data_IF_186580386036
#
_entry.id   IF_186580386036
#
_cell.length_a   1.000
_cell.length_b   1.000
_cell.length_c   1.000
_cell.angle_alpha   90.00
_cell.angle_beta   90.00
_cell.angle_gamma   90.00
#
_symmetry.space_group_name_H-M   'P 1'
#
loop_
_entity.id
_entity.type
_entity.pdbx_description
1 polymer ?
#
# COMPACT_ATOMS: atom_id res chain seq x y z
N UNK A 1 32.43 2.96 -1.04
CA UNK A 1 31.46 2.11 -1.56
C UNK A 1 31.12 2.70 -2.92
N UNK A 2 32.03 2.76 -3.95
CA UNK A 2 31.78 3.32 -5.31
C UNK A 2 30.74 2.79 -5.72
N UNK A 3 30.42 1.44 -5.40
CA UNK A 3 29.49 0.30 -6.56
C UNK A 3 27.68 1.31 -6.09
N UNK A 4 27.73 1.79 -5.27
CA UNK A 4 26.23 2.52 -5.13
C UNK A 4 25.60 3.29 -6.36
N UNK A 5 26.92 4.22 -6.75
CA UNK A 5 26.80 5.15 -8.09
C UNK A 5 26.52 4.41 -9.37
N UNK A 6 26.57 2.95 -9.81
CA UNK A 6 26.02 2.17 -10.68
C UNK A 6 25.17 1.18 -10.62
N UNK A 7 23.91 1.71 -9.35
CA UNK A 7 22.64 0.25 -9.43
C UNK A 7 21.64 1.47 -10.44
N UNK A 8 21.74 1.28 -11.63
CA UNK A 8 20.04 1.80 -11.97
C UNK A 8 18.64 1.08 -11.54
N UNK A 9 18.22 1.90 -10.87
CA UNK A 9 16.91 2.07 -10.55
C UNK A 9 15.68 0.95 -11.41
N UNK A 10 15.24 0.01 -10.95
CA UNK A 10 14.41 -0.61 -12.54
C UNK A 10 13.28 -1.03 -11.38
N UNK A 11 11.72 -1.38 -11.93
CA UNK A 11 10.63 -1.18 -11.97
C UNK A 11 10.34 -2.36 -12.70
N UNK A 12 9.24 -3.37 -11.63
CA UNK A 12 8.65 -4.40 -12.28
C UNK A 12 7.68 -3.96 -13.33
N UNK A 13 7.05 -3.53 -14.39
CA UNK A 13 6.25 -3.19 -15.36
C UNK A 13 5.31 -4.38 -15.63
N UNK A 14 3.97 -3.73 -15.57
CA UNK A 14 2.25 -5.14 -15.69
C UNK A 14 2.23 -4.19 -17.37
N UNK A 15 2.27 -4.88 -18.65
CA UNK A 15 1.89 -4.38 -19.46
C UNK A 15 1.03 -4.42 -20.12
N UNK A 16 -0.23 -3.52 -20.64
CA UNK A 16 -1.11 -3.35 -21.07
C UNK A 16 -1.59 -4.96 -22.08
N UNK A 17 -2.50 -5.46 -22.05
CA UNK A 17 -2.48 -6.66 -22.58
C UNK A 17 -2.14 -7.90 -22.89
N UNK A 18 -0.90 -7.93 -21.83
CA UNK A 18 -0.20 -9.07 -21.46
C UNK A 18 -0.76 -9.64 -20.29
N UNK A 19 -0.75 -10.64 -19.86
CA UNK A 19 -0.56 -11.54 -18.62
C UNK A 19 0.58 -11.04 -17.68
N UNK A 20 0.55 -11.63 -16.40
CA UNK A 20 1.54 -11.13 -15.29
C UNK A 20 2.69 -11.77 -16.16
N UNK A 21 2.63 -12.96 -16.78
CA UNK A 21 4.29 -13.74 -17.00
C UNK A 21 4.98 -13.43 -17.67
N UNK A 22 4.61 -11.74 -18.39
CA UNK A 22 5.02 -10.96 -19.46
C UNK A 22 5.92 -9.60 -18.91
N UNK A 23 5.79 -9.83 -17.20
CA UNK A 23 6.30 -8.39 -16.89
C UNK A 23 7.32 -8.66 -17.02
N UNK A 24 8.13 -7.37 -17.19
CA UNK A 24 9.76 -7.18 -17.16
C UNK A 24 10.47 -5.89 -16.30
N UNK A 25 11.39 -6.05 -16.27
CA UNK A 25 12.64 -5.35 -15.34
C UNK A 25 12.93 -4.09 -15.99
N UNK A 26 12.68 -2.96 -16.05
CA UNK A 26 12.60 -1.58 -16.71
C UNK A 26 13.02 -0.68 -16.21
N UNK A 27 13.66 0.21 -16.89
CA UNK A 27 14.66 1.58 -15.87
C UNK A 27 13.23 3.04 -16.22
N UNK A 28 13.54 3.85 -16.07
CA UNK A 28 12.90 4.95 -16.46
C UNK A 28 13.19 5.86 -17.84
N UNK A 29 14.45 5.30 -18.07
CA UNK A 29 15.34 5.45 -19.53
C UNK A 29 14.90 4.56 -20.49
N UNK A 30 14.68 3.54 -19.66
CA UNK A 30 14.44 2.10 -21.26
C UNK A 30 12.99 2.81 -21.74
N UNK A 31 11.92 2.73 -20.47
CA UNK A 31 10.76 3.18 -21.42
C UNK A 31 10.63 4.58 -21.87
N UNK A 32 11.32 5.77 -21.67
CA UNK A 32 11.02 7.02 -22.00
C UNK A 32 11.78 6.53 -23.51
N UNK A 33 12.73 6.01 -23.81
CA UNK A 33 13.38 5.65 -25.27
C UNK A 33 12.70 5.03 -26.06
N UNK A 34 11.75 3.66 -25.31
CA UNK A 34 10.39 3.13 -26.39
C UNK A 34 9.77 4.08 -26.32
N UNK A 35 9.44 4.87 -25.74
CA UNK A 35 8.30 6.10 -25.90
C UNK A 35 7.04 5.32 -26.00
N UNK A 36 6.93 4.65 -24.42
CA UNK A 36 5.81 4.37 -24.25
C UNK A 36 4.81 4.92 -23.41
N UNK A 37 3.37 4.55 -24.17
CA UNK A 37 2.25 5.21 -23.64
C UNK A 37 1.90 4.82 -21.71
N UNK A 38 1.41 5.99 -21.06
CA UNK A 38 1.43 5.90 -19.96
C UNK A 38 2.96 5.99 -18.80
N UNK A 39 3.98 6.66 -19.31
CA UNK A 39 5.36 7.00 -18.18
C UNK A 39 4.45 8.04 -16.81
N UNK A 40 3.24 8.42 -16.96
CA UNK A 40 3.22 9.61 -15.94
C UNK A 40 2.41 8.45 -14.84
N UNK A 41 2.21 7.31 -15.21
CA UNK A 41 1.63 6.68 -13.79
C UNK A 41 3.04 5.83 -13.06
N UNK A 42 4.28 5.61 -13.91
CA UNK A 42 5.54 5.63 -13.22
C UNK A 42 6.39 6.51 -12.35
N UNK A 43 5.82 7.49 -13.13
CA UNK A 43 6.40 8.94 -12.09
C UNK A 43 5.92 9.32 -10.83
N UNK A 44 3.85 9.44 -11.10
CA UNK A 44 3.25 8.77 -9.71
C UNK A 44 3.77 8.51 -8.71
N UNK A 45 3.67 6.86 -9.11
CA UNK A 45 4.34 5.71 -8.43
C UNK A 45 5.63 6.24 -7.51
N UNK A 46 6.73 6.36 -8.41
CA UNK A 46 7.65 7.27 -7.70
C UNK A 46 7.48 7.96 -6.76
N UNK A 47 6.48 9.55 -6.99
CA UNK A 47 6.33 10.55 -6.32
C UNK A 47 6.00 9.96 -4.94
N UNK A 48 5.09 8.81 -5.03
CA UNK A 48 4.01 8.41 -3.73
C UNK A 48 5.45 7.62 -2.60
N UNK A 49 6.39 6.86 -3.34
CA UNK A 49 7.23 6.14 -3.04
C UNK A 49 8.03 6.97 -1.96
N UNK A 50 8.81 8.04 -2.58
CA UNK A 50 8.76 9.11 -1.70
C UNK A 50 8.71 9.82 -0.86
N UNK A 51 7.33 9.98 -1.19
CA UNK A 51 6.68 10.27 0.02
C UNK A 51 6.41 9.90 1.19
N UNK A 52 6.15 8.47 0.41
CA UNK A 52 5.82 7.68 1.79
C UNK A 52 7.30 7.32 2.58
N UNK A 53 8.50 7.35 1.87
CA UNK A 53 9.65 7.26 2.59
C UNK A 53 9.95 8.09 3.26
N UNK A 54 9.78 10.00 3.00
CA UNK A 54 9.91 10.62 3.37
C UNK A 54 8.91 11.28 5.23
N UNK A 55 7.82 10.80 4.92
CA UNK A 55 6.77 10.19 5.96
C UNK A 55 7.39 9.40 6.83
N UNK A 56 7.73 8.09 6.42
CA UNK A 56 8.67 7.40 7.41
C UNK A 56 9.70 7.92 8.15
N UNK A 57 10.98 8.49 7.48
CA UNK A 57 11.96 9.26 7.99
C UNK A 57 11.45 10.08 9.08
N UNK A 58 10.72 11.23 8.67
CA UNK A 58 10.07 12.47 9.46
C UNK A 58 8.94 11.93 10.34
N UNK A 59 8.86 10.83 10.44
CA UNK A 59 7.49 10.80 11.54
C UNK A 59 7.65 10.26 12.64
N UNK A 60 7.81 10.53 13.61
CA UNK A 60 8.19 10.57 15.13
C UNK A 60 6.80 9.43 15.26
N UNK A 61 7.60 8.42 17.00
CA UNK A 61 6.78 7.26 16.77
C UNK A 61 5.39 7.62 17.81
N UNK A 62 5.54 9.13 18.13
CA UNK A 62 3.71 9.47 18.43
C UNK A 62 3.21 10.26 17.36
N UNK A 63 3.92 10.45 16.23
CA UNK A 63 2.98 10.85 15.14
C UNK A 63 2.37 9.43 14.65
N UNK A 64 3.10 8.58 14.54
CA UNK A 64 2.29 7.08 14.45
C UNK A 64 1.01 6.64 15.23
N UNK A 65 1.65 6.93 16.95
CA UNK A 65 0.51 6.79 17.54
C UNK A 65 -0.66 7.56 17.90
N UNK A 66 -0.58 8.95 17.56
CA UNK A 66 -1.60 10.20 16.93
C UNK A 66 -2.27 9.71 15.59
N UNK A 67 -1.82 9.07 15.03
CA UNK A 67 -2.32 8.12 13.29
C UNK A 67 -3.17 7.02 13.98
N UNK A 68 -4.64 7.31 14.70
CA UNK A 68 -5.93 6.18 14.69
C UNK A 68 -6.06 5.71 13.19
N UNK A 69 -5.58 4.20 13.45
CA UNK A 69 -6.15 3.03 12.33
C UNK A 69 -7.52 3.09 11.93
N UNK A 70 -7.34 3.57 10.60
CA UNK A 70 -8.50 3.89 9.82
C UNK A 70 -8.75 2.56 8.58
N UNK A 71 -10.06 2.37 8.35
CA UNK A 71 -10.56 1.79 7.69
C UNK A 71 -11.30 1.84 6.39
N UNK A 72 -11.33 1.42 5.23
CA UNK A 72 -11.75 1.36 4.18
C UNK A 72 -13.26 0.95 4.12
N UNK A 73 -14.23 1.56 4.63
CA UNK A 73 -16.02 1.16 5.14
C UNK A 73 -16.68 1.31 3.51
N UNK A 74 -17.27 -0.45 3.49
CA UNK A 74 -17.84 0.00 2.72
C UNK A 74 -18.83 -0.37 3.18
N UNK A 75 -20.32 0.76 2.94
CA UNK A 75 -21.25 0.56 3.32
C UNK A 75 -22.74 -0.13 2.65
N UNK A 76 -23.44 -0.58 3.71
CA UNK A 76 -24.32 -1.49 3.22
C UNK A 76 -25.52 -1.04 2.39
N UNK A 77 -25.59 -1.24 0.95
CA UNK A 77 -26.99 -0.22 0.15
C UNK A 77 -26.31 0.74 -0.54
N UNK A 78 -25.11 1.16 -0.12
CA UNK A 78 -24.40 2.02 -1.09
C UNK A 78 -23.05 1.21 -2.13
N UNK A 79 -22.88 1.89 -3.16
CA UNK A 79 -21.92 2.10 -4.00
C UNK A 79 -20.65 2.16 -3.53
N UNK A 80 -19.49 1.44 -3.77
CA UNK A 80 -17.82 1.94 -3.50
C UNK A 80 -17.24 3.33 -3.29
N UNK A 81 -18.40 4.03 -4.38
CA UNK A 81 -17.70 5.81 -4.37
C UNK A 81 -18.12 6.03 -3.16
N UNK A 82 -19.11 5.74 -2.50
CA UNK A 82 -19.31 6.17 -1.15
C UNK A 82 -18.33 5.72 -0.16
N UNK A 83 -17.41 5.01 -0.55
CA UNK A 83 -16.65 4.23 0.75
C UNK A 83 -16.15 5.24 1.30
N UNK A 84 -15.69 5.27 2.71
CA UNK A 84 -15.24 6.17 3.63
C UNK A 84 -13.85 5.95 4.33
N UNK A 85 -13.34 6.54 4.84
CA UNK A 85 -12.17 6.11 6.06
C UNK A 85 -12.76 6.42 7.33
N UNK A 86 -12.39 5.12 8.04
CA UNK A 86 -13.20 5.14 9.54
C UNK A 86 -12.42 4.46 10.87
N UNK A 87 -12.34 5.43 12.15
CA UNK A 87 -11.77 4.32 12.75
C UNK A 87 -12.81 3.58 13.70
N UNK A 88 -11.90 2.80 14.74
CA UNK A 88 -12.94 1.69 15.25
C UNK A 88 -13.85 3.27 16.29
N UNK A 89 -13.13 3.72 16.62
CA UNK A 89 -13.75 4.69 17.70
C UNK A 89 -14.56 5.65 16.66
N UNK A 90 -14.66 6.22 15.36
CA UNK A 90 -15.23 6.67 15.09
C UNK A 90 -16.89 6.12 14.61
N UNK A 91 -17.01 5.24 14.57
CA UNK A 91 -18.11 3.99 14.02
C UNK A 91 -18.59 3.06 15.07
N UNK A 92 -17.87 3.19 16.75
CA UNK A 92 -18.73 3.05 17.81
C UNK A 92 -19.49 4.31 18.19
N UNK A 93 -18.83 5.55 17.58
CA UNK A 93 -19.63 6.85 18.57
C UNK A 93 -21.10 7.16 17.71
N UNK A 94 -20.93 6.35 16.22
CA UNK A 94 -22.14 6.43 15.17
C UNK A 94 -22.66 5.56 15.41
N UNK A 95 -22.87 4.69 16.36
CA UNK A 95 -23.38 3.35 16.77
C UNK A 95 -23.89 2.52 15.43
N UNK A 96 -22.75 2.40 14.72
CA UNK A 96 -23.20 1.54 13.26
C UNK A 96 -23.77 -0.08 13.90
N UNK A 97 -24.58 -0.60 12.69
CA UNK A 97 -24.83 -1.81 12.91
C UNK A 97 -23.45 -2.65 12.14
N UNK A 98 -23.11 -3.64 12.71
CA UNK A 98 -22.23 -4.95 12.10
C UNK A 98 -20.53 -4.81 12.56
N UNK A 99 -20.49 -3.63 13.38
CA UNK A 99 -19.19 -3.78 14.17
C UNK A 99 -18.48 -4.79 13.92
N UNK A 100 -18.73 -5.79 14.39
CA UNK A 100 -18.15 -7.27 14.65
C UNK A 100 -17.79 -7.75 13.64
N UNK A 101 -18.01 -7.65 12.32
CA UNK A 101 -16.91 -7.69 10.95
C UNK A 101 -15.63 -6.99 11.06
N UNK A 102 -15.70 -5.52 11.93
CA UNK A 102 -13.98 -4.98 11.86
C UNK A 102 -13.56 -5.84 12.70
N UNK A 103 -14.44 -6.03 14.21
CA UNK A 103 -13.42 -6.66 14.87
C UNK A 103 -12.89 -8.18 14.64
N UNK A 104 -13.54 -8.76 13.89
CA UNK A 104 -12.95 -10.11 13.30
C UNK A 104 -12.00 -10.07 12.72
N UNK A 105 -12.24 -9.02 11.33
CA UNK A 105 -11.05 -8.53 10.61
C UNK A 105 -9.53 -8.41 11.15
N UNK A 106 -10.08 -7.25 12.23
CA UNK A 106 -8.82 -6.41 13.13
C UNK A 106 -7.89 -7.80 13.41
N UNK A 107 -8.86 -8.84 14.53
CA UNK A 107 -8.33 -10.09 14.91
C UNK A 107 -7.31 -10.90 13.94
N UNK A 108 -8.18 -11.33 13.14
CA UNK A 108 -7.19 -11.82 11.84
C UNK A 108 -6.25 -10.95 11.69
N UNK A 109 -6.02 -9.93 11.04
CA UNK A 109 -5.04 -8.89 10.71
C UNK A 109 -4.22 -8.90 11.70
N UNK A 110 -3.97 -9.48 13.19
CA UNK A 110 -3.48 -9.16 14.14
C UNK A 110 -2.58 -10.45 14.40
N UNK A 111 -3.52 -11.92 14.29
CA UNK A 111 -3.53 -13.26 14.08
C UNK A 111 -2.42 -13.01 12.69
N UNK A 112 -2.59 -12.77 12.27
CA UNK A 112 -1.39 -13.02 10.76
C UNK A 112 -0.52 -12.19 10.86
N UNK A 113 -0.36 -10.96 11.60
CA UNK A 113 1.05 -10.37 11.76
C UNK A 113 1.52 -10.79 12.67
N UNK A 114 1.43 -11.16 13.76
CA UNK A 114 1.83 -12.58 14.55
C UNK A 114 2.69 -13.66 14.38
N UNK A 115 1.77 -14.51 13.36
CA UNK A 115 2.56 -15.52 12.49
C UNK A 115 3.52 -15.17 11.94
N UNK A 116 3.39 -14.09 11.02
CA UNK A 116 5.01 -13.83 10.49
C UNK A 116 5.84 -13.36 10.81
N UNK A 117 5.55 -12.87 11.73
CA UNK A 117 6.67 -12.32 12.90
C UNK A 117 7.33 -13.25 13.51
N UNK A 118 6.88 -14.66 13.65
CA UNK A 118 7.07 -15.51 14.89
C UNK A 118 7.26 -17.15 14.06
N UNK A 119 6.60 -16.82 12.70
CA UNK A 119 7.19 -18.24 12.02
C UNK A 119 8.52 -17.93 11.56
N UNK A 120 9.57 -18.97 11.63
CA UNK A 120 10.70 -19.01 10.78
C UNK A 120 9.89 -19.77 9.26
N UNK A 121 11.11 -19.66 8.47
CA UNK A 121 10.58 -20.19 6.98
C UNK A 121 10.93 -21.98 7.27
N UNK A 122 10.77 -22.33 8.00
CA UNK A 122 11.23 -24.07 8.34
C UNK A 122 10.12 -25.03 8.73
N UNK A 123 9.24 -24.01 9.02
CA UNK A 123 7.68 -25.23 9.09
C UNK A 123 6.27 -24.62 8.51
#
# INVERSE_FOLDING_TARGET
PEDVINTELQYLIKWKGWSHIHNTWESEQSLKDQKVKGIKKLENFIKKDEDIKYWKEHTTPEDVINTELQYLIKWKGWSHIHNTWESEQSLKDQKVKGIKKLENFIKKDEDIKYWKEHTTPED
#
